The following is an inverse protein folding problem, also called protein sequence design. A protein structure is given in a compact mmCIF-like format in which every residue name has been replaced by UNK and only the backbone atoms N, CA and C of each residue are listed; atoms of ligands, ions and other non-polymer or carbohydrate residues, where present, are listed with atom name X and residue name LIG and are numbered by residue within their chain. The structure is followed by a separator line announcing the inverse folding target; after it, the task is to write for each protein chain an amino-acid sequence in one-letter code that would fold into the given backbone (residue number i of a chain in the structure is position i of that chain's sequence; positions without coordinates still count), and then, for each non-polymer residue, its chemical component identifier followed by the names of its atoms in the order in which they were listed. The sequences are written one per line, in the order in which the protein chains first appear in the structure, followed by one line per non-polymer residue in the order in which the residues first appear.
data_IF_604090319438
#
_entry.id   IF_604090319438
#
_cell.length_a   1.000
_cell.length_b   1.000
_cell.length_c   1.000
_cell.angle_alpha   90.00
_cell.angle_beta   90.00
_cell.angle_gamma   90.00
#
_symmetry.space_group_name_H-M   'P 1'
#
loop_
_entity.id
_entity.type
_entity.pdbx_description
1 polymer ?
#
# COMPACT_ATOMS: atom_id res chain seq x y z
N UNK A 1 -17.39 -5.05 -28.48
CA UNK A 1 -16.15 -5.11 -27.18
C UNK A 1 -16.87 -5.02 -26.16
N UNK A 2 -16.53 -5.51 -25.36
CA UNK A 2 -17.20 -5.47 -23.94
C UNK A 2 -16.78 -4.86 -23.28
N UNK A 3 -17.18 -3.58 -22.73
CA UNK A 3 -17.07 -2.38 -21.74
C UNK A 3 -16.78 -3.40 -20.57
N UNK A 4 -16.19 -3.07 -19.48
CA UNK A 4 -15.74 -3.42 -18.36
C UNK A 4 -17.18 -2.83 -17.34
N UNK A 5 -17.82 -3.94 -17.19
CA UNK A 5 -18.95 -3.53 -16.12
C UNK A 5 -18.67 -3.33 -14.39
N UNK A 6 -17.83 -2.52 -14.88
CA UNK A 6 -17.99 -1.28 -13.38
C UNK A 6 -18.93 -0.76 -12.69
N UNK A 7 -19.67 -1.76 -12.38
CA UNK A 7 -20.78 -1.62 -11.54
C UNK A 7 -20.22 -0.90 -9.97
N UNK A 8 -19.85 0.01 -9.79
CA UNK A 8 -19.42 0.56 -7.82
C UNK A 8 -20.61 0.25 -7.17
N UNK A 9 -20.45 -0.94 -6.66
CA UNK A 9 -21.63 -1.04 -5.34
C UNK A 9 -21.85 0.11 -4.68
N UNK A 10 -22.93 0.47 -3.85
CA UNK A 10 -23.26 1.68 -3.38
C UNK A 10 -21.91 2.33 -2.57
N UNK A 11 -21.53 1.28 -2.01
CA UNK A 11 -20.45 1.60 -0.57
C UNK A 11 -19.09 1.26 -1.31
N UNK A 12 -18.70 0.90 -2.94
CA UNK A 12 -17.57 1.37 -3.36
C UNK A 12 -16.91 2.26 -3.23
N UNK A 13 -15.46 2.81 -2.89
CA UNK A 13 -14.67 4.18 -2.70
C UNK A 13 -13.71 3.86 -3.36
N UNK A 14 -13.44 4.37 -4.79
CA UNK A 14 -12.06 4.67 -5.09
C UNK A 14 -10.78 5.31 -4.04
N UNK A 15 -9.96 4.83 -3.87
CA UNK A 15 -8.72 5.50 -3.37
C UNK A 15 -8.14 5.84 -4.39
N UNK A 16 -7.90 7.09 -4.59
CA UNK A 16 -6.77 7.51 -5.50
C UNK A 16 -5.40 7.89 -5.22
N UNK A 17 -4.38 7.02 -5.89
CA UNK A 17 -3.09 6.75 -5.41
C UNK A 17 -2.55 7.29 -6.77
N UNK A 18 -1.57 8.04 -6.85
CA UNK A 18 -0.40 7.98 -8.16
C UNK A 18 0.59 7.16 -8.37
N UNK A 19 -0.02 5.67 -8.77
CA UNK A 19 0.73 4.56 -9.24
C UNK A 19 1.46 4.40 -11.15
N UNK A 20 2.31 3.85 -11.12
CA UNK A 20 3.13 3.87 -12.51
C UNK A 20 2.55 2.57 -13.04
N UNK A 21 2.69 1.81 -12.24
CA UNK A 21 2.42 0.28 -12.47
C UNK A 21 1.70 -0.16 -11.40
N UNK A 22 1.44 -1.56 -12.11
CA UNK A 22 0.47 -2.57 -10.71
C UNK A 22 0.62 -2.59 -9.64
N UNK A 23 -0.20 -2.52 -8.97
CA UNK A 23 -0.17 -3.68 -7.54
C UNK A 23 0.35 -4.81 -7.24
N UNK A 24 0.79 -5.20 -6.55
CA UNK A 24 1.53 -6.78 -5.92
C UNK A 24 0.39 -7.40 -4.79
N UNK A 25 0.46 -6.30 -3.65
CA UNK A 25 -0.10 -6.69 -2.37
C UNK A 25 -0.98 -5.29 -1.82
N UNK A 26 -1.95 -5.44 -1.20
CA UNK A 26 -2.88 -4.61 -0.30
C UNK A 26 -2.89 -5.43 1.16
N UNK A 27 -2.49 -4.10 2.27
CA UNK A 27 -2.28 -4.85 3.55
C UNK A 27 -3.19 -3.77 4.29
N UNK A 28 -4.28 -4.08 5.54
CA UNK A 28 -4.49 -3.21 6.57
C UNK A 28 -3.03 -3.32 7.84
N UNK A 29 -2.82 -1.99 8.14
CA UNK A 29 -2.48 -2.53 9.42
C UNK A 29 -3.55 -3.40 10.51
N UNK A 30 -2.81 -3.93 11.62
CA UNK A 30 -3.04 -4.47 12.44
C UNK A 30 -3.35 -3.83 13.81
N UNK A 31 -3.25 -2.61 13.48
CA UNK A 31 -4.11 -1.41 14.86
C UNK A 31 -5.96 -1.16 15.06
N UNK A 32 -6.40 -1.19 15.71
CA UNK A 32 -7.45 -0.91 16.18
C UNK A 32 -8.30 -0.04 15.45
N UNK A 33 -7.93 0.83 14.75
CA UNK A 33 -8.29 1.80 13.81
C UNK A 33 -8.49 1.51 12.23
N UNK A 34 -7.94 0.49 11.79
CA UNK A 34 -7.39 0.53 10.35
C UNK A 34 -7.56 1.23 9.65
N UNK A 35 -6.63 2.29 10.12
CA UNK A 35 -6.74 3.57 9.15
C UNK A 35 -5.44 3.83 8.09
N UNK A 36 -4.62 2.76 8.87
CA UNK A 36 -3.42 2.21 7.93
C UNK A 36 -3.54 1.60 6.51
N UNK A 37 -3.26 1.86 5.38
CA UNK A 37 -3.03 0.89 4.93
C UNK A 37 -1.60 1.37 3.53
N UNK A 38 -1.56 -0.04 3.39
CA UNK A 38 0.33 -0.66 2.91
C UNK A 38 -0.55 -0.86 1.38
N UNK A 39 0.06 -0.86 0.59
CA UNK A 39 0.50 -0.89 -1.08
C UNK A 39 1.93 -1.06 -1.41
N UNK A 40 1.76 -2.37 -1.93
CA UNK A 40 3.31 -2.55 -3.40
C UNK A 40 2.71 -2.45 -4.22
N UNK A 41 3.50 -2.26 -4.76
CA UNK A 41 3.85 -2.07 -6.59
C UNK A 41 4.77 -2.48 -7.00
N UNK A 42 4.80 -3.01 -8.48
CA UNK A 42 5.82 -3.37 -9.30
C UNK A 42 6.99 -2.20 -9.48
N UNK A 43 6.33 -0.82 -9.07
CA UNK A 43 7.35 0.09 -9.35
C UNK A 43 8.57 -0.15 -8.67
N UNK A 44 8.81 -1.42 -7.52
CA UNK A 44 9.38 -1.09 -6.18
C UNK A 44 8.97 -0.41 -5.38
N UNK A 45 8.00 0.22 -4.88
CA UNK A 45 7.07 1.17 -4.06
C UNK A 45 6.89 0.62 -3.15
N UNK A 46 6.40 0.20 -1.74
CA UNK A 46 5.44 0.28 -0.72
C UNK A 46 5.00 1.58 -0.38
N UNK A 47 3.86 1.89 -0.69
CA UNK A 47 3.27 2.76 -0.34
C UNK A 47 2.47 2.86 1.10
N UNK A 48 2.28 3.81 2.10
CA UNK A 48 1.50 4.16 3.63
C UNK A 48 0.70 5.37 3.11
N UNK A 49 -0.28 4.55 3.23
CA UNK A 49 -1.61 5.63 3.27
C UNK A 49 -2.45 5.50 4.29
N UNK A 50 -3.11 6.83 4.86
CA UNK A 50 -3.90 7.13 5.68
C UNK A 50 -5.35 7.18 4.95
N UNK A 51 -6.20 5.93 5.35
CA UNK A 51 -7.48 6.23 4.78
C UNK A 51 -8.52 6.46 5.91
N UNK A 52 -8.51 7.45 6.33
CA UNK A 52 -9.39 7.96 7.44
C UNK A 52 -10.52 8.46 6.54
N UNK A 53 -10.01 9.38 5.44
CA UNK A 53 -10.92 9.66 4.60
C UNK A 53 -11.17 8.80 3.46
N UNK A 54 -12.10 7.81 3.06
CA UNK A 54 -11.67 7.38 1.67
C UNK A 54 -11.90 8.20 0.29
N UNK A 55 -12.61 9.18 0.43
CA UNK A 55 -12.32 10.25 -0.59
C UNK A 55 -10.72 10.95 -0.52
N UNK A 56 -10.03 11.18 -0.03
CA UNK A 56 -8.80 11.87 0.49
C UNK A 56 -7.79 11.12 1.44
N UNK A 57 -7.39 9.72 0.76
CA UNK A 57 -6.48 9.04 1.12
C UNK A 57 -4.83 10.39 1.07
N UNK A 58 -4.57 10.25 1.98
CA UNK A 58 -3.25 11.09 2.96
C UNK A 58 -2.12 10.10 2.77
N UNK A 59 -1.05 10.70 1.44
CA UNK A 59 0.64 9.75 1.50
C UNK A 59 1.06 10.09 2.54
N UNK A 60 1.38 9.23 3.54
CA UNK A 60 1.77 9.73 4.72
C UNK A 60 3.41 9.10 4.48
N UNK A 61 3.69 7.87 3.98
CA UNK A 61 5.63 7.35 3.86
C UNK A 61 5.33 6.99 2.74
N UNK A 62 6.60 6.73 1.97
CA UNK A 62 7.19 5.14 1.01
C UNK A 62 8.06 4.95 1.02
N UNK A 63 8.28 3.50 1.24
CA UNK A 63 9.74 2.60 0.96
C UNK A 63 9.53 2.72 -0.81
N UNK A 64 11.05 2.35 -0.64
CA UNK A 64 11.80 2.07 -2.00
C UNK A 64 12.79 0.75 -2.27
N UNK A 65 11.97 0.39 -3.24
CA UNK A 65 13.24 -0.83 -3.71
C UNK A 65 13.66 -0.22 -4.95
N UNK A 66 14.75 -1.71 -5.63
CA UNK A 66 15.36 -1.06 -7.11
C UNK A 66 14.68 -1.98 -7.70
N UNK A 67 13.86 -2.96 -7.38
CA UNK A 67 12.73 -3.71 -7.94
C UNK A 67 11.49 -3.84 -7.56
N UNK A 68 10.42 -4.66 -8.46
CA UNK A 68 9.22 -5.17 -7.86
C UNK A 68 9.46 -5.75 -6.77
N UNK A 69 8.61 -5.03 -5.65
CA UNK A 69 7.85 -5.40 -4.05
C UNK A 69 7.04 -6.56 -3.91
N UNK A 70 7.15 -7.41 -4.36
CA UNK A 70 5.90 -8.88 -4.28
C UNK A 70 5.27 -8.56 -2.98
N UNK A 71 6.17 -8.54 -1.84
CA UNK A 71 5.31 -8.58 -0.60
C UNK A 71 5.95 -7.80 0.48
N UNK A 72 4.97 -7.86 1.23
CA UNK A 72 5.05 -6.84 2.41
C UNK A 72 4.02 -7.12 3.86
N UNK A 73 4.52 -7.13 4.77
CA UNK A 73 4.01 -7.09 6.09
C UNK A 73 4.16 -6.05 7.01
N UNK A 74 2.93 -5.32 7.79
CA UNK A 74 3.15 -4.44 9.11
C UNK A 74 3.76 -5.27 10.27
N UNK A 75 4.42 -4.90 11.06
CA UNK A 75 4.83 -5.15 12.54
C UNK A 75 4.28 -4.28 13.47
N UNK A 76 4.27 -4.64 14.33
CA UNK A 76 3.57 -3.66 15.68
C UNK A 76 2.50 -2.88 15.42
N UNK A 77 1.52 -3.17 14.70
CA UNK A 77 0.18 -2.08 14.52
C UNK A 77 0.58 -0.65 13.81
N UNK A 78 1.69 -0.44 12.45
CA UNK A 78 2.03 0.35 11.65
C UNK A 78 3.21 0.76 11.86
N UNK A 79 3.84 0.81 13.37
CA UNK A 79 5.28 1.25 13.63
C UNK A 79 6.03 0.76 12.10
N UNK A 80 6.05 -0.22 12.54
CA UNK A 80 7.40 -0.81 11.05
C UNK A 80 6.61 -1.89 9.76
N UNK A 81 7.68 -1.18 8.95
CA UNK A 81 7.40 -2.23 7.54
C UNK A 81 8.62 -3.28 7.29
N UNK A 82 8.21 -4.86 6.98
CA UNK A 82 8.69 -4.96 6.52
C UNK A 82 8.82 -5.78 4.81
N UNK A 83 9.63 -5.70 3.58
CA UNK A 83 9.15 -5.92 2.41
C UNK A 83 10.12 -6.39 1.80
N UNK A 84 9.76 -7.30 0.88
CA UNK A 84 10.61 -7.96 -0.19
C UNK A 84 10.48 -8.01 -1.13
N UNK A 85 11.85 -7.45 -2.56
CA UNK A 85 11.24 -7.31 -3.87
C UNK A 85 11.77 -8.51 -4.33
N UNK A 86 12.06 -8.75 -5.62
CA UNK A 86 12.08 -9.92 -6.41
C UNK A 86 13.57 -10.19 -6.60
N UNK A 87 14.38 -9.31 -6.39
CA UNK A 87 15.99 -10.22 -6.38
C UNK A 87 16.00 -10.42 -5.41
N UNK A 88 15.66 -10.89 -4.03
CA UNK A 88 15.48 -11.11 -2.63
C UNK A 88 16.00 -10.65 -1.61
N UNK A 89 16.25 -8.92 -1.94
CA UNK A 89 16.45 -8.37 -1.03
C UNK A 89 15.23 -8.04 0.15
N UNK A 90 15.52 -7.86 1.20
CA UNK A 90 14.43 -7.30 1.85
C UNK A 90 14.95 -6.44 3.02
N UNK A 91 13.89 -5.28 2.84
CA UNK A 91 14.03 -4.14 3.99
C UNK A 91 13.04 -3.94 4.71
N UNK A 92 13.13 -3.56 6.13
CA UNK A 92 12.89 -2.98 7.45
C UNK A 92 12.57 -1.32 7.07
N UNK A 93 11.33 -1.06 7.05
CA UNK A 93 11.06 0.24 7.29
C UNK A 93 10.38 0.57 8.74
N UNK A 94 10.93 2.00 9.38
CA UNK A 94 10.60 2.59 10.07
C UNK A 94 9.80 3.52 10.18
N UNK A 95 8.07 3.11 10.04
CA UNK A 95 7.24 4.44 10.06
C UNK A 95 7.28 5.44 10.55
N UNK A 96 7.79 5.61 12.18
CA UNK A 96 8.19 6.94 13.24
C UNK A 96 8.95 7.66 12.51
N UNK A 97 10.55 7.06 12.46
CA UNK A 97 11.72 7.61 12.14
C UNK A 97 12.01 8.12 10.66
N UNK A 98 11.09 7.38 9.96
CA UNK A 98 11.42 7.61 8.61
C UNK A 98 12.69 7.39 7.80
#
# INVERSE_FOLDING_TARGET
MAQPHYMASANEFPITMKLIHGVTKVQFANDQTQRILGVSTWDGFVKILDVQNPNSPGDKRNQYHHKPVLSFTFMHGAECIVSGDSDGNVKKYDIETG
#
